data_IF_098788718949
#
_entry.id   IF_098788718949
#
_cell.length_a   1.000
_cell.length_b   1.000
_cell.length_c   1.000
_cell.angle_alpha   90.00
_cell.angle_beta   90.00
_cell.angle_gamma   90.00
#
_symmetry.space_group_name_H-M   'P 1'
#
loop_
_entity.id
_entity.type
_entity.pdbx_description
1 polymer ?
#
# COMPACT_ATOMS: atom_id res chain seq x y z
N UNK A 1 24.48 7.67 -82.47
CA UNK A 1 22.99 7.84 -81.88
C UNK A 1 23.06 6.57 -80.92
N UNK A 2 23.51 6.34 -79.58
CA UNK A 2 23.85 5.35 -79.04
C UNK A 2 24.18 6.05 -77.16
N UNK A 3 24.04 7.30 -76.88
CA UNK A 3 24.47 7.63 -75.31
C UNK A 3 23.34 7.68 -74.24
N UNK A 4 21.64 8.20 -74.87
CA UNK A 4 20.46 8.04 -74.03
C UNK A 4 20.29 7.22 -73.41
N UNK A 5 20.42 6.11 -73.80
CA UNK A 5 20.02 5.08 -73.37
C UNK A 5 20.44 4.21 -71.89
N UNK A 6 22.10 5.05 -71.65
CA UNK A 6 22.47 4.54 -70.57
C UNK A 6 22.19 5.57 -69.33
N UNK A 7 21.23 6.72 -69.50
CA UNK A 7 21.62 7.47 -68.12
C UNK A 7 19.99 6.99 -67.85
N UNK A 8 19.10 6.74 -68.26
CA UNK A 8 17.42 6.39 -68.13
C UNK A 8 17.59 4.94 -67.15
N UNK A 9 18.32 3.73 -67.88
CA UNK A 9 18.44 3.06 -67.01
C UNK A 9 19.36 3.26 -65.50
N UNK A 10 20.12 4.14 -65.49
CA UNK A 10 20.80 4.32 -64.52
C UNK A 10 20.13 4.84 -63.13
N UNK A 11 18.90 5.56 -63.42
CA UNK A 11 17.79 6.41 -62.76
C UNK A 11 17.10 5.66 -62.40
N UNK A 12 16.66 4.26 -63.42
CA UNK A 12 15.71 3.34 -63.06
C UNK A 12 16.11 2.12 -62.01
N UNK A 13 17.23 2.09 -62.13
CA UNK A 13 17.50 1.21 -61.24
C UNK A 13 18.08 1.88 -59.79
N UNK A 14 18.23 3.47 -59.62
CA UNK A 14 18.23 4.43 -58.54
C UNK A 14 16.90 4.29 -57.67
N UNK A 15 16.14 4.93 -58.87
CA UNK A 15 14.32 4.80 -58.62
C UNK A 15 13.99 3.03 -58.10
N UNK A 16 14.44 2.30 -58.44
CA UNK A 16 13.90 0.98 -57.97
C UNK A 16 14.54 0.86 -56.44
N UNK A 17 16.03 1.18 -56.74
CA UNK A 17 16.48 1.10 -55.11
C UNK A 17 15.80 1.71 -53.98
N UNK A 18 15.41 3.52 -54.24
CA UNK A 18 14.78 3.79 -53.48
C UNK A 18 13.28 3.49 -53.19
N UNK A 19 12.50 2.78 -54.04
CA UNK A 19 11.42 2.49 -53.49
C UNK A 19 11.55 0.88 -52.86
N UNK A 20 12.44 -0.16 -53.24
CA UNK A 20 12.82 -0.89 -52.21
C UNK A 20 13.19 -0.28 -50.72
N UNK A 21 13.77 0.70 -50.23
CA UNK A 21 13.83 0.91 -49.48
C UNK A 21 12.60 1.28 -48.43
N UNK A 22 12.24 2.44 -49.27
CA UNK A 22 10.99 2.57 -48.57
C UNK A 22 9.60 1.73 -48.41
N UNK A 23 9.68 0.47 -49.11
CA UNK A 23 8.63 -0.33 -48.99
C UNK A 23 9.72 -1.33 -47.74
N UNK A 24 10.56 -1.42 -47.72
CA UNK A 24 10.91 -2.20 -46.33
C UNK A 24 11.46 -1.33 -45.04
N UNK A 25 10.89 -0.09 -45.31
CA UNK A 25 10.44 0.65 -43.82
C UNK A 25 8.98 0.74 -43.85
N UNK A 26 8.35 0.41 -44.67
CA UNK A 26 6.90 0.52 -44.49
C UNK A 26 6.79 -0.48 -43.86
N UNK A 27 7.31 -1.93 -44.15
CA UNK A 27 7.16 -3.04 -43.57
C UNK A 27 7.64 -3.31 -42.13
N UNK A 28 8.74 -2.84 -42.33
CA UNK A 28 9.12 -2.75 -40.72
C UNK A 28 8.05 -1.66 -40.01
N UNK A 29 7.53 -0.40 -40.29
CA UNK A 29 6.55 0.25 -39.61
C UNK A 29 5.36 -0.63 -39.03
N UNK A 30 5.06 -1.41 -40.39
CA UNK A 30 3.90 -1.95 -39.92
C UNK A 30 3.97 -3.40 -38.96
N UNK A 31 4.78 -3.86 -39.38
CA UNK A 31 5.30 -5.34 -38.25
C UNK A 31 5.71 -4.36 -37.02
N UNK A 32 6.43 -3.71 -36.54
CA UNK A 32 6.27 -2.71 -35.76
C UNK A 32 4.72 -2.43 -34.81
N UNK A 33 3.76 -1.75 -35.90
CA UNK A 33 2.39 -1.59 -35.19
C UNK A 33 1.71 -2.75 -35.07
N UNK A 34 1.67 -3.70 -36.13
CA UNK A 34 1.27 -4.74 -35.54
C UNK A 34 1.67 -5.90 -34.33
N UNK A 35 2.91 -5.29 -34.09
CA UNK A 35 3.46 -5.82 -32.72
C UNK A 35 2.80 -5.30 -31.54
N UNK A 36 3.26 -3.58 -31.63
CA UNK A 36 2.97 -3.52 -30.31
C UNK A 36 1.24 -2.63 -29.92
N UNK A 37 0.35 -3.42 -30.63
CA UNK A 37 -0.89 -3.47 -30.51
C UNK A 37 -1.23 -5.15 -29.93
N UNK A 38 -0.40 -5.82 -29.99
CA UNK A 38 -0.50 -7.31 -29.86
C UNK A 38 -0.99 -7.49 -28.40
N UNK A 39 -0.20 -6.76 -27.21
CA UNK A 39 -0.34 -6.56 -25.94
C UNK A 39 -1.70 -5.81 -25.42
N UNK A 40 -1.94 -5.15 -26.42
CA UNK A 40 -3.23 -4.00 -25.97
C UNK A 40 -4.47 -5.38 -26.38
N UNK A 41 -4.22 -6.23 -26.90
CA UNK A 41 -5.35 -7.17 -27.06
C UNK A 41 -5.45 -8.49 -26.07
N UNK A 42 -4.29 -8.59 -25.37
CA UNK A 42 -5.03 -9.72 -24.45
C UNK A 42 -5.15 -8.68 -23.63
N UNK A 43 -6.04 -9.61 -22.33
CA UNK A 43 -6.42 -8.98 -21.14
C UNK A 43 -5.08 -8.71 -20.29
N UNK A 44 -5.07 -7.27 -19.61
CA UNK A 44 -4.28 -7.38 -18.52
C UNK A 44 -4.65 -7.95 -17.36
N UNK A 45 -3.81 -9.22 -17.32
CA UNK A 45 -4.21 -10.15 -15.88
C UNK A 45 -4.16 -8.86 -14.68
N UNK A 46 -4.91 -9.06 -13.91
CA UNK A 46 -4.75 -8.26 -12.20
C UNK A 46 -4.54 -9.38 -11.38
N UNK A 47 -4.11 -9.01 -10.25
CA UNK A 47 -3.19 -9.77 -8.68
C UNK A 47 -4.89 -10.17 -8.57
N UNK A 48 -5.33 -10.04 -8.47
CA UNK A 48 -6.83 -10.62 -8.37
C UNK A 48 -7.24 -11.45 -8.81
N UNK A 49 -7.37 -11.43 -10.40
CA UNK A 49 -7.58 -12.86 -11.40
C UNK A 49 -6.86 -14.22 -10.55
N UNK A 50 -5.93 -13.93 -9.97
CA UNK A 50 -4.78 -15.48 -9.59
C UNK A 50 -4.65 -15.15 -7.60
N UNK A 51 -5.50 -14.54 -7.35
CA UNK A 51 -5.97 -14.99 -6.13
C UNK A 51 -7.22 -15.29 -5.48
N UNK A 52 -7.18 -16.50 -4.31
CA UNK A 52 -8.07 -17.30 -3.73
C UNK A 52 -9.15 -16.00 -3.17
N UNK A 53 -10.05 -15.04 -3.80
CA UNK A 53 -10.42 -13.96 -3.04
C UNK A 53 -11.84 -14.81 -1.97
N UNK A 54 -12.20 -15.91 -2.83
CA UNK A 54 -12.98 -16.74 -0.67
C UNK A 54 -12.10 -16.39 0.13
N UNK A 55 -10.50 -16.54 0.07
CA UNK A 55 -9.90 -16.44 1.36
C UNK A 55 -9.13 -14.95 1.59
N UNK A 56 -9.25 -14.25 0.93
CA UNK A 56 -8.52 -12.82 0.53
C UNK A 56 -9.51 -11.93 1.54
N UNK A 57 -10.85 -11.99 0.65
CA UNK A 57 -11.58 -10.92 1.20
C UNK A 57 -12.05 -10.89 2.44
N UNK A 58 -12.10 -12.12 3.59
CA UNK A 58 -12.76 -11.97 4.87
C UNK A 58 -10.90 -11.83 5.34
N UNK A 59 -10.32 -11.66 5.20
CA UNK A 59 -8.64 -11.64 5.51
C UNK A 59 -8.10 -9.56 5.46
N UNK A 60 -9.05 -9.22 4.10
CA UNK A 60 -9.22 -7.42 3.87
C UNK A 60 -9.85 -6.99 4.71
N UNK A 61 -11.21 -7.42 4.97
CA UNK A 61 -12.48 -7.00 5.69
C UNK A 61 -12.10 -7.06 7.03
N UNK A 62 -11.30 -7.86 7.58
CA UNK A 62 -10.86 -8.43 9.27
C UNK A 62 -9.59 -6.79 9.22
N UNK A 63 -8.73 -6.56 8.27
CA UNK A 63 -8.02 -5.71 8.37
C UNK A 63 -8.50 -4.50 8.24
N UNK A 64 -9.19 -4.18 7.44
CA UNK A 64 -10.20 -3.01 7.37
C UNK A 64 -10.58 -2.51 8.58
N UNK A 65 -11.49 -3.31 9.42
CA UNK A 65 -12.19 -3.33 10.61
C UNK A 65 -11.67 -2.93 12.09
N UNK A 66 -10.60 -3.90 11.94
CA UNK A 66 -9.36 -3.25 12.66
C UNK A 66 -8.41 -2.20 12.86
N UNK A 67 -7.89 -1.83 11.55
CA UNK A 67 -7.74 -0.53 11.20
C UNK A 67 -8.95 0.77 11.66
N UNK A 68 -10.21 0.62 11.75
CA UNK A 68 -11.17 1.75 12.31
C UNK A 68 -11.21 1.21 13.72
N UNK A 69 -10.90 -0.07 14.33
CA UNK A 69 -10.95 -0.50 15.44
C UNK A 69 -10.17 0.51 16.66
N UNK A 70 -8.74 0.41 16.11
CA UNK A 70 -7.48 0.95 16.16
C UNK A 70 -7.64 2.62 16.29
N UNK A 71 -8.22 3.41 15.09
CA UNK A 71 -8.33 4.32 14.79
C UNK A 71 -9.39 5.38 15.71
N UNK A 72 -10.47 4.30 16.00
CA UNK A 72 -11.54 4.76 17.02
C UNK A 72 -10.95 4.53 18.71
N UNK A 73 -10.04 3.73 18.91
CA UNK A 73 -9.20 3.34 20.33
C UNK A 73 -8.25 4.58 20.31
N UNK A 74 -7.73 5.08 19.61
CA UNK A 74 -6.55 6.16 19.76
C UNK A 74 -7.32 7.37 20.06
N UNK A 75 -9.06 7.49 18.84
CA UNK A 75 -9.04 8.86 19.73
C UNK A 75 -9.66 8.85 21.25
N UNK A 76 -10.46 8.03 21.62
CA UNK A 76 -10.95 7.49 22.72
C UNK A 76 -9.74 7.41 23.64
N UNK A 77 -8.73 7.10 23.15
CA UNK A 77 -6.94 7.27 24.46
C UNK A 77 -6.87 8.87 24.40
N UNK A 78 -6.84 9.77 23.91
CA UNK A 78 -6.62 11.18 23.66
C UNK A 78 -7.45 11.79 24.55
N UNK A 79 -8.91 11.19 24.34
CA UNK A 79 -9.57 11.65 25.53
C UNK A 79 -9.92 11.41 27.10
N UNK A 80 -9.28 10.16 27.18
CA UNK A 80 -9.06 9.49 28.07
C UNK A 80 -7.83 10.08 28.83
N UNK A 81 -7.10 10.52 28.46
CA UNK A 81 -5.85 11.30 28.50
C UNK A 81 -6.15 12.28 29.31
N UNK A 82 -6.65 13.51 27.87
CA UNK A 82 -7.06 14.45 29.40
C UNK A 82 -7.73 14.34 29.91
N UNK A 83 -8.55 13.80 30.19
CA UNK A 83 -9.42 13.32 31.65
C UNK A 83 -8.85 12.90 32.65
N UNK A 84 -7.20 11.96 32.98
CA UNK A 84 -6.53 11.49 33.83
C UNK A 84 -5.76 13.18 33.92
N UNK A 85 -5.47 13.72 33.08
CA UNK A 85 -5.17 14.64 33.30
C UNK A 85 -5.54 15.81 34.63
N UNK A 86 -6.75 16.21 33.95
CA UNK A 86 -7.95 16.52 34.82
C UNK A 86 -8.08 16.14 36.17
N UNK A 87 -8.58 15.30 36.24
CA UNK A 87 -8.48 14.41 37.59
C UNK A 87 -7.14 14.23 38.27
N UNK A 88 -5.85 14.26 37.58
CA UNK A 88 -4.61 14.32 38.49
C UNK A 88 -4.57 15.69 38.92
N UNK A 89 -4.44 16.77 38.29
CA UNK A 89 -4.73 18.26 38.79
C UNK A 89 -5.83 18.59 39.66
N UNK A 90 -6.84 18.14 40.03
CA UNK A 90 -8.02 17.91 40.88
C UNK A 90 -7.02 17.97 41.70
N UNK A 91 -6.64 16.31 42.08
CA UNK A 91 -6.62 14.93 43.19
C UNK A 91 -5.07 15.90 43.92
N UNK A 92 -4.28 16.25 42.91
CA UNK A 92 -2.87 16.65 43.65
C UNK A 92 -3.46 18.69 44.43
N UNK A 93 -3.95 19.26 43.41
CA UNK A 93 -4.43 20.86 44.47
C UNK A 93 -5.17 20.78 45.75
N UNK A 94 -6.00 19.48 45.56
CA UNK A 94 -6.59 19.06 46.89
C UNK A 94 -6.00 18.66 48.16
N UNK A 95 -5.09 17.71 47.65
CA UNK A 95 -3.98 17.21 48.74
C UNK A 95 -3.08 18.39 49.02
N UNK A 96 -2.75 19.18 48.27
CA UNK A 96 -1.73 20.72 48.13
C UNK A 96 -3.26 21.19 49.74
N UNK A 97 -4.31 21.73 49.17
CA UNK A 97 -5.10 22.49 50.05
C UNK A 97 -5.23 21.70 51.43
N UNK A 98 -5.21 20.73 51.62
CA UNK A 98 -5.43 19.60 52.65
C UNK A 98 -4.01 19.48 53.71
N UNK A 99 -2.88 19.59 52.89
CA UNK A 99 -1.99 19.26 53.76
C UNK A 99 -1.67 21.07 54.47
N UNK A 100 -1.87 22.26 53.55
CA UNK A 100 -1.84 23.30 54.39
C UNK A 100 -2.78 23.70 55.83
N UNK A 101 -3.78 23.09 55.16
CA UNK A 101 -4.97 22.96 56.29
C UNK A 101 -4.27 21.99 57.58
N UNK A 102 -4.07 21.39 57.57
CA UNK A 102 -3.14 20.22 58.25
C UNK A 102 -2.58 21.33 59.21
N UNK A 103 -1.27 21.59 58.57
CA UNK A 103 0.01 22.59 59.40
C UNK A 103 -1.17 23.66 59.85
N UNK A 104 -1.56 23.94 58.89
CA UNK A 104 -2.48 25.35 59.63
C UNK A 104 -3.01 24.93 61.54
N UNK A 105 -3.72 23.67 61.26
CA UNK A 105 -4.54 23.04 62.54
C UNK A 105 -3.13 22.94 63.45
N UNK A 106 -2.07 21.67 63.15
CA UNK A 106 -0.95 21.51 64.00
C UNK A 106 -0.72 23.02 65.08
N UNK A 107 -0.89 23.92 64.03
CA UNK A 107 -0.51 25.01 65.07
C UNK A 107 -1.81 25.66 66.14
N UNK A 108 -2.65 25.36 65.82
CA UNK A 108 -3.38 26.48 66.61
C UNK A 108 -4.11 25.35 67.57
N UNK A 109 -4.29 24.02 67.89
CA UNK A 109 -4.14 22.66 68.80
C UNK A 109 -6.06 22.18 68.95
N UNK A 110 -7.38 23.02 68.03
CA UNK A 110 -8.30 23.05 68.44
C UNK A 110 -8.94 21.60 68.42
N UNK A 111 -9.58 21.10 69.27
CA UNK A 111 -10.04 19.98 69.65
C UNK A 111 -11.36 19.27 68.43
N UNK A 112 -12.67 20.55 68.32
CA UNK A 112 -13.46 20.94 67.73
C UNK A 112 -13.55 20.36 65.84
N UNK A 113 -12.32 19.69 65.46
CA UNK A 113 -11.80 19.83 64.19
C UNK A 113 -12.36 18.37 63.25
N UNK A 114 -12.38 17.24 64.06
CA UNK A 114 -12.64 16.00 63.51
C UNK A 114 -13.49 15.50 63.04
N UNK A 115 -14.55 16.34 62.82
CA UNK A 115 -15.71 16.33 61.59
C UNK A 115 -14.99 17.07 60.27
N UNK A 116 -14.51 17.91 60.39
CA UNK A 116 -13.84 18.41 59.46
C UNK A 116 -12.93 17.67 58.29
N UNK A 117 -11.93 17.16 59.45
CA UNK A 117 -10.83 16.13 59.15
C UNK A 117 -11.31 15.18 58.34
N UNK A 118 -12.64 14.57 58.62
CA UNK A 118 -12.98 13.35 58.29
C UNK A 118 -14.05 13.57 56.83
N UNK A 119 -14.56 14.97 57.05
CA UNK A 119 -15.07 15.48 55.03
C UNK A 119 -14.08 15.87 54.58
N UNK A 120 -13.05 16.22 54.69
CA UNK A 120 -11.81 16.68 53.96
C UNK A 120 -11.42 15.43 53.39
N UNK A 121 -11.01 14.47 54.05
CA UNK A 121 -10.46 13.02 53.67
C UNK A 121 -11.58 11.94 52.52
N UNK A 122 -12.81 11.89 53.22
CA UNK A 122 -13.68 11.61 52.09
C UNK A 122 -13.66 12.25 50.82
N UNK A 123 -13.33 13.71 50.56
CA UNK A 123 -13.46 14.54 49.77
C UNK A 123 -11.95 14.13 48.75
N UNK A 124 -10.93 13.94 49.22
CA UNK A 124 -9.77 13.46 48.57
C UNK A 124 -10.15 11.99 48.36
N UNK A 125 -10.56 11.16 49.41
CA UNK A 125 -10.56 10.14 48.63
C UNK A 125 -11.39 9.59 47.20
N UNK A 126 -12.48 10.00 47.32
CA UNK A 126 -13.70 10.98 45.82
C UNK A 126 -12.75 10.85 44.75
N UNK A 127 -11.60 11.85 44.86
CA UNK A 127 -11.02 12.41 44.03
C UNK A 127 -9.60 11.53 43.53
N UNK A 128 -8.85 10.44 44.38
CA UNK A 128 -8.66 9.77 44.76
C UNK A 128 -9.12 8.59 43.04
N UNK A 129 -10.55 8.00 43.74
CA UNK A 129 -11.22 7.23 43.00
C UNK A 129 -11.58 7.80 41.84
N UNK A 130 -11.68 8.58 41.35
CA UNK A 130 -11.80 9.66 39.95
C UNK A 130 -10.69 9.17 38.73
N UNK A 131 -9.36 9.45 39.93
CA UNK A 131 -8.42 9.56 38.94
C UNK A 131 -7.56 7.97 38.63
N UNK A 132 -8.02 7.13 39.65
CA UNK A 132 -7.90 5.73 39.58
C UNK A 132 -8.99 5.24 38.03
N UNK A 133 -9.79 5.64 38.10
CA UNK A 133 -11.32 5.58 37.04
C UNK A 133 -10.73 5.94 35.99
N UNK A 134 -10.19 7.33 36.29
CA UNK A 134 -9.55 7.84 34.44
C UNK A 134 -8.38 6.90 34.01
N UNK A 135 -7.32 6.55 35.18
CA UNK A 135 -6.10 5.59 34.75
C UNK A 135 -6.53 4.48 34.28
N UNK A 136 -7.59 3.29 34.46
CA UNK A 136 -8.60 2.59 34.22
C UNK A 136 -9.26 2.85 32.85
N UNK A 137 -9.97 4.11 32.57
CA UNK A 137 -10.12 3.96 30.89
C UNK A 137 -8.87 4.56 30.13
N UNK A 138 -7.96 5.16 30.44
CA UNK A 138 -6.46 5.13 29.43
C UNK A 138 -6.19 3.80 29.05
N UNK A 139 -5.90 2.88 30.46
CA UNK A 139 -5.51 1.06 29.93
C UNK A 139 -6.64 0.46 29.50
N UNK A 140 -7.54 0.71 29.51
CA UNK A 140 -8.49 0.01 28.71
C UNK A 140 -8.70 0.30 26.85
N UNK A 141 -8.35 1.70 26.91
CA UNK A 141 -8.52 2.10 25.31
C UNK A 141 -7.29 1.91 24.84
N UNK A 142 -5.63 2.21 25.78
CA UNK A 142 -4.57 1.31 25.06
C UNK A 142 -4.46 -0.16 25.08
N UNK A 143 -5.43 -0.89 25.86
CA UNK A 143 -5.69 -2.12 25.70
C UNK A 143 -6.40 -2.67 23.79
N UNK A 144 -7.01 -1.79 23.96
CA UNK A 144 -8.22 -1.93 22.80
C UNK A 144 -7.35 -1.75 21.29
N UNK A 145 -6.69 -0.55 21.27
CA UNK A 145 -5.49 -0.30 19.94
C UNK A 145 -4.34 -0.96 20.23
N UNK A 146 -4.05 -1.93 21.20
CA UNK A 146 -3.29 -3.04 21.07
C UNK A 146 -3.50 -4.30 20.32
N UNK A 147 -4.90 -4.51 21.02
CA UNK A 147 -5.94 -6.16 20.77
C UNK A 147 -6.12 -5.79 18.72
N UNK A 148 -6.53 -4.61 18.76
CA UNK A 148 -7.16 -4.17 16.96
C UNK A 148 -5.77 -4.16 16.48
N UNK A 149 -4.65 -3.83 16.45
CA UNK A 149 -2.83 -4.19 15.87
C UNK A 149 -2.77 -5.60 15.87
N UNK A 150 -2.72 -6.33 16.98
CA UNK A 150 -2.44 -8.01 16.80
C UNK A 150 -3.40 -8.46 15.63
N UNK A 151 -4.80 -7.85 15.53
CA UNK A 151 -5.57 -9.11 14.95
C UNK A 151 -5.06 -8.26 13.34
N UNK A 152 -4.94 -7.16 13.30
CA UNK A 152 -4.45 -6.52 12.09
C UNK A 152 -2.97 -7.23 11.57
N UNK A 153 -2.04 -7.27 12.10
CA UNK A 153 -0.80 -7.94 12.19
C UNK A 153 -1.10 -9.53 11.48
N UNK A 154 -2.21 -10.28 12.46
CA UNK A 154 -2.91 -11.71 12.10
C UNK A 154 -2.99 -11.61 10.94
N UNK A 155 -3.82 -10.85 10.26
CA UNK A 155 -4.50 -10.88 9.46
C UNK A 155 -3.63 -11.06 7.89
N UNK A 156 -3.22 -9.84 8.37
CA UNK A 156 -1.77 -9.57 7.36
C UNK A 156 -0.98 -10.44 7.04
N UNK A 157 -0.12 -11.33 7.97
CA UNK A 157 0.33 -12.52 8.29
C UNK A 157 -0.02 -13.49 7.04
N UNK A 158 -1.69 -13.74 7.58
CA UNK A 158 -1.95 -14.86 6.50
C UNK A 158 -2.35 -13.80 5.17
N UNK A 159 -2.49 -13.29 4.60
CA UNK A 159 -2.81 -12.14 3.56
C UNK A 159 -1.90 -12.66 2.62
N UNK A 160 -0.45 -12.07 2.90
CA UNK A 160 0.93 -12.33 2.49
C UNK A 160 1.53 -13.00 1.72
N UNK A 161 1.03 -14.65 2.23
CA UNK A 161 1.63 -15.55 1.35
C UNK A 161 0.42 -15.82 0.19
N UNK A 162 -1.24 -15.10 0.42
CA UNK A 162 -1.98 -15.71 -0.78
C UNK A 162 -1.47 -14.21 -2.23
N UNK A 163 -0.71 -13.61 -1.49
CA UNK A 163 -1.03 -12.11 -2.23
C UNK A 163 0.74 -12.80 -2.79
N UNK A 164 1.78 -13.41 -2.32
CA UNK A 164 2.61 -13.89 -2.92
C UNK A 164 2.60 -15.13 -4.23
N UNK A 165 1.58 -16.04 -3.50
CA UNK A 165 1.06 -17.02 -4.87
C UNK A 165 0.13 -16.53 -5.65
N UNK A 166 -0.07 -15.59 -5.66
CA UNK A 166 -0.63 -14.90 -6.51
C UNK A 166 0.15 -14.02 -7.83
N UNK A 167 1.20 -13.22 -6.58
CA UNK A 167 2.08 -12.60 -7.61
C UNK A 167 2.98 -13.42 -8.66
N UNK A 168 3.59 -14.93 -8.25
CA UNK A 168 4.27 -15.47 -8.68
C UNK A 168 3.02 -16.66 -9.55
N UNK A 169 1.82 -16.64 -10.11
CA UNK A 169 1.12 -17.10 -10.60
C UNK A 169 0.82 -16.18 -12.25
N UNK A 170 0.55 -14.70 -11.57
CA UNK A 170 0.80 -13.33 -12.16
C UNK A 170 2.10 -13.73 -13.14
N UNK A 171 3.11 -13.25 -12.35
CA UNK A 171 4.64 -13.61 -13.23
C UNK A 171 4.79 -14.48 -13.96
N UNK A 172 4.34 -15.62 -13.37
CA UNK A 172 4.33 -16.62 -14.91
C UNK A 172 3.23 -16.67 -16.17
N UNK A 173 2.32 -16.03 -15.86
CA UNK A 173 1.49 -15.50 -17.09
C UNK A 173 1.95 -14.51 -18.16
N UNK A 174 2.64 -13.32 -17.58
CA UNK A 174 3.27 -12.63 -18.14
C UNK A 174 4.59 -13.20 -18.49
N UNK A 175 5.38 -14.18 -18.54
CA UNK A 175 6.80 -15.02 -19.11
C UNK A 175 6.03 -15.73 -20.29
N UNK A 176 4.96 -16.04 -20.12
CA UNK A 176 4.39 -16.88 -21.43
C UNK A 176 4.11 -16.01 -22.56
N UNK A 177 3.27 -14.64 -21.90
CA UNK A 177 2.58 -13.90 -22.89
C UNK A 177 3.84 -13.17 -23.48
N UNK A 178 4.94 -12.71 -22.70
CA UNK A 178 6.24 -12.75 -23.09
C UNK A 178 6.88 -13.41 -24.49
N UNK A 179 7.04 -14.78 -24.13
CA UNK A 179 7.62 -15.58 -25.00
C UNK A 179 6.19 -15.60 -26.13
N UNK A 180 5.39 -15.69 -25.98
CA UNK A 180 4.40 -15.45 -27.16
C UNK A 180 4.64 -14.90 -28.39
N UNK A 181 4.32 -13.57 -27.55
CA UNK A 181 5.09 -12.21 -28.32
C UNK A 181 6.16 -12.33 -29.44
N UNK A 182 7.24 -12.61 -28.18
CA UNK A 182 8.73 -12.60 -28.98
C UNK A 182 8.23 -14.03 -30.38
N UNK A 183 7.74 -15.22 -30.07
CA UNK A 183 8.03 -16.21 -30.78
C UNK A 183 7.13 -15.37 -32.37
N UNK A 184 6.11 -14.58 -32.08
CA UNK A 184 5.19 -13.86 -33.22
C UNK A 184 6.28 -13.51 -33.96
N UNK A 185 6.82 -12.17 -33.24
CA UNK A 185 8.09 -11.44 -33.99
C UNK A 185 9.44 -12.05 -34.15
N UNK A 186 9.68 -13.50 -34.17
CA UNK A 186 10.90 -14.22 -34.18
C UNK A 186 10.24 -14.94 -35.56
N UNK A 187 8.85 -15.36 -35.33
CA UNK A 187 8.11 -15.56 -36.90
C UNK A 187 7.91 -15.05 -38.01
N UNK A 188 8.16 -13.42 -37.83
CA UNK A 188 8.03 -12.50 -39.07
C UNK A 188 8.96 -12.28 -39.57
N UNK A 189 9.78 -11.89 -38.53
CA UNK A 189 11.38 -11.27 -38.95
C UNK A 189 12.15 -12.58 -39.68
N UNK A 190 12.00 -13.74 -39.24
CA UNK A 190 12.82 -15.17 -39.49
C UNK A 190 13.18 -15.18 -41.52
N UNK A 191 11.37 -15.37 -41.59
CA UNK A 191 11.51 -15.77 -43.11
C UNK A 191 12.31 -14.54 -43.91
N UNK A 192 11.75 -13.11 -43.34
CA UNK A 192 12.64 -11.63 -43.92
C UNK A 192 13.99 -12.07 -43.81
N UNK A 193 14.65 -12.13 -43.18
CA UNK A 193 16.18 -12.83 -42.80
C UNK A 193 16.51 -13.64 -43.91
N UNK A 194 15.89 -14.59 -43.73
CA UNK A 194 16.28 -15.99 -44.77
C UNK A 194 16.21 -15.48 -46.39
N UNK A 195 15.12 -14.64 -46.60
CA UNK A 195 14.86 -14.27 -48.31
C UNK A 195 16.22 -13.11 -48.29
N UNK A 196 16.45 -12.38 -47.53
CA UNK A 196 17.25 -11.34 -47.53
C UNK A 196 18.82 -12.08 -47.48
N UNK A 197 19.01 -12.82 -46.59
CA UNK A 197 20.52 -13.52 -46.64
C UNK A 197 20.21 -14.70 -48.20
N UNK A 198 19.20 -14.99 -48.42
CA UNK A 198 19.65 -15.95 -49.57
C UNK A 198 19.93 -14.98 -51.15
N UNK A 199 18.94 -14.04 -51.08
CA UNK A 199 19.48 -12.70 -52.26
C UNK A 199 20.69 -12.02 -51.92
N UNK A 200 21.12 -12.06 -50.94
CA UNK A 200 22.69 -11.90 -50.56
C UNK A 200 24.22 -12.79 -51.30
N UNK A 201 24.03 -14.17 -50.60
CA UNK A 201 24.21 -15.17 -51.17
C UNK A 201 24.37 -15.27 -52.78
N UNK A 202 23.40 -15.17 -53.28
CA UNK A 202 23.10 -15.45 -54.85
C UNK A 202 23.76 -13.96 -55.54
N UNK A 203 23.77 -13.32 -54.84
CA UNK A 203 24.55 -12.04 -55.98
C UNK A 203 25.75 -12.31 -55.90
N UNK A 204 26.39 -12.97 -55.32
CA UNK A 204 27.91 -13.02 -55.24
C UNK A 204 28.48 -14.30 -56.13
#
# INVERSE_FOLDING_TARGET
MGKSLRLSEKWFRRGLWLVSIVFAAFLIGLGGSVVSDLPRMEQQHALDDFMDMGAAEPLRATIRDAERSEQAADRALEQATLQLEVAQKASASARETFDNWIATRQATAQGAQDAELIRRTQALDVLNARENEAQQRVDAQRQQALDARQIQDSAQMKLAPLETQAGEQLRAAYRQMELRVFGYRLALTLPLLLVAGWLFVKKR
#
